data_IF_657859336311
#
_entry.id   IF_657859336311
#
_cell.length_a   1.000
_cell.length_b   1.000
_cell.length_c   1.000
_cell.angle_alpha   90.00
_cell.angle_beta   90.00
_cell.angle_gamma   90.00
#
_symmetry.space_group_name_H-M   'P 1'
#
loop_
_entity.id
_entity.type
_entity.pdbx_description
1 polymer ?
#
# COMPACT_ATOMS: atom_id res chain seq x y z
N UNK A 1 57.02 -53.43 115.28
CA UNK A 1 55.49 -52.18 115.26
C UNK A 1 55.86 -50.58 115.35
N UNK A 2 56.83 -49.65 115.20
CA UNK A 2 57.18 -48.69 114.87
C UNK A 2 57.64 -48.65 113.02
N UNK A 3 58.05 -49.85 112.92
CA UNK A 3 58.26 -49.53 110.96
C UNK A 3 56.91 -49.66 110.46
N UNK A 4 56.01 -49.88 110.58
CA UNK A 4 54.54 -49.91 109.62
C UNK A 4 53.54 -48.77 110.27
N UNK A 5 54.06 -47.96 111.53
CA UNK A 5 53.19 -46.60 111.06
C UNK A 5 54.63 -45.64 110.29
N UNK A 6 55.65 -45.53 110.22
CA UNK A 6 56.14 -45.15 108.82
C UNK A 6 56.22 -45.04 107.56
N UNK A 7 55.75 -46.29 107.16
CA UNK A 7 55.35 -46.54 105.84
C UNK A 7 53.72 -46.36 105.57
N UNK A 8 52.53 -46.16 106.57
CA UNK A 8 51.60 -46.06 106.33
C UNK A 8 51.63 -44.04 106.46
N UNK A 9 52.34 -43.64 107.09
CA UNK A 9 52.70 -41.97 106.99
C UNK A 9 53.09 -41.64 105.60
N UNK A 10 54.68 -42.23 105.17
CA UNK A 10 54.83 -42.11 103.99
C UNK A 10 54.25 -42.40 102.94
N UNK A 11 53.04 -43.27 102.60
CA UNK A 11 52.38 -43.29 101.85
C UNK A 11 50.92 -42.49 101.68
N UNK A 12 50.36 -41.91 103.10
CA UNK A 12 49.72 -41.31 102.74
C UNK A 12 49.97 -39.52 102.53
N UNK A 13 51.52 -39.23 102.58
CA UNK A 13 52.17 -38.19 101.66
C UNK A 13 52.37 -38.65 100.92
N UNK A 14 52.78 -39.36 100.24
CA UNK A 14 53.14 -39.69 99.15
C UNK A 14 51.71 -39.45 97.91
N UNK A 15 50.92 -40.12 98.24
CA UNK A 15 49.06 -40.30 97.94
C UNK A 15 49.12 -38.96 97.46
N UNK A 16 49.07 -38.18 98.74
CA UNK A 16 48.57 -36.59 98.88
C UNK A 16 49.29 -35.70 97.98
N UNK A 17 50.42 -36.30 97.62
CA UNK A 17 51.46 -35.25 96.86
C UNK A 17 51.30 -35.47 95.19
N UNK A 18 50.79 -37.28 94.82
CA UNK A 18 50.27 -37.44 93.55
C UNK A 18 48.97 -36.99 93.44
N UNK A 19 48.16 -37.12 94.55
CA UNK A 19 47.10 -36.07 93.89
C UNK A 19 47.01 -34.54 93.75
N UNK A 20 47.59 -33.78 94.53
CA UNK A 20 48.22 -32.64 94.67
C UNK A 20 48.75 -32.20 93.11
N UNK A 21 49.34 -33.40 92.42
CA UNK A 21 50.06 -33.14 91.00
C UNK A 21 49.24 -33.42 90.51
N UNK A 22 48.19 -33.76 90.00
CA UNK A 22 47.60 -34.18 89.21
C UNK A 22 46.52 -33.01 89.22
N UNK A 23 45.87 -32.46 90.30
CA UNK A 23 44.98 -31.72 90.40
C UNK A 23 45.77 -29.89 89.73
N UNK A 24 47.69 -30.40 90.29
CA UNK A 24 48.02 -29.06 89.15
C UNK A 24 48.26 -28.91 87.95
N UNK A 25 48.17 -30.48 87.59
CA UNK A 25 48.59 -30.68 86.31
C UNK A 25 47.18 -30.44 85.63
N UNK A 26 45.67 -30.66 86.20
CA UNK A 26 44.50 -30.67 85.56
C UNK A 26 44.17 -28.84 85.39
N UNK A 27 44.30 -28.40 86.71
CA UNK A 27 44.33 -26.75 86.37
C UNK A 27 44.88 -26.46 85.67
N UNK A 28 46.64 -26.68 85.36
CA UNK A 28 47.15 -25.96 84.66
C UNK A 28 46.67 -26.22 83.03
N UNK A 29 46.31 -27.20 83.02
CA UNK A 29 45.42 -27.56 81.54
C UNK A 29 44.32 -27.22 81.23
N UNK A 30 43.82 -26.88 82.23
CA UNK A 30 41.96 -26.33 82.42
C UNK A 30 42.99 -24.65 82.22
N UNK A 31 43.56 -23.97 82.50
CA UNK A 31 43.90 -22.47 82.67
C UNK A 31 44.85 -21.99 81.12
N UNK A 32 45.32 -22.86 80.27
CA UNK A 32 45.67 -23.24 79.28
C UNK A 32 44.48 -23.52 78.32
N UNK A 33 43.59 -24.12 78.44
CA UNK A 33 42.38 -23.91 77.31
C UNK A 33 41.65 -22.97 77.75
N UNK A 34 41.11 -22.49 78.52
CA UNK A 34 40.70 -20.68 78.80
C UNK A 34 41.38 -19.82 78.33
N UNK A 35 42.63 -19.78 78.34
CA UNK A 35 43.50 -18.54 77.66
C UNK A 35 43.54 -18.85 76.05
N UNK A 36 43.55 -20.51 75.29
CA UNK A 36 43.20 -20.80 74.18
C UNK A 36 41.68 -20.08 73.76
N UNK A 37 40.62 -20.48 74.66
CA UNK A 37 39.51 -19.65 74.34
C UNK A 37 39.29 -18.25 74.61
N UNK A 38 39.69 -17.56 75.37
CA UNK A 38 39.81 -16.28 75.66
C UNK A 38 40.77 -15.11 74.77
N UNK A 39 41.60 -15.92 73.95
CA UNK A 39 42.22 -15.70 72.57
C UNK A 39 41.47 -15.66 71.34
N UNK A 40 40.32 -16.54 71.88
CA UNK A 40 39.34 -16.93 70.34
C UNK A 40 38.44 -15.82 70.12
N UNK A 41 37.78 -15.07 71.54
CA UNK A 41 36.87 -13.98 71.66
C UNK A 41 37.23 -13.04 70.76
N UNK A 42 38.42 -12.09 70.67
CA UNK A 42 38.34 -10.97 69.62
C UNK A 42 38.17 -11.38 68.06
N UNK A 43 38.71 -12.71 67.85
CA UNK A 43 38.21 -12.97 66.63
C UNK A 43 36.88 -13.35 66.10
N UNK A 44 36.19 -13.79 67.11
CA UNK A 44 34.93 -13.66 67.03
C UNK A 44 34.15 -12.67 67.32
N UNK A 45 34.52 -11.70 68.00
CA UNK A 45 34.36 -10.25 68.22
C UNK A 45 34.74 -9.25 66.29
N UNK A 46 35.21 -10.19 66.10
CA UNK A 46 35.76 -8.74 64.72
C UNK A 46 34.98 -10.02 63.55
N UNK A 47 34.58 -10.96 63.21
CA UNK A 47 33.90 -12.06 62.25
C UNK A 47 32.22 -11.73 62.77
N UNK A 48 31.82 -11.64 63.82
CA UNK A 48 30.47 -10.52 64.46
C UNK A 48 30.38 -9.39 63.64
N UNK A 49 30.97 -8.41 63.96
CA UNK A 49 31.48 -7.33 63.25
C UNK A 49 31.39 -6.90 61.31
N UNK A 50 31.85 -7.74 61.00
CA UNK A 50 32.14 -7.81 59.40
C UNK A 50 31.04 -8.19 58.95
N UNK A 51 30.13 -9.48 59.68
CA UNK A 51 29.08 -9.78 59.55
C UNK A 51 27.95 -9.07 59.69
N UNK A 52 27.69 -8.53 60.82
CA UNK A 52 26.85 -7.20 60.91
C UNK A 52 26.97 -6.20 59.95
N UNK A 53 28.31 -5.85 59.18
CA UNK A 53 28.40 -4.96 57.98
C UNK A 53 28.16 -5.36 57.10
N UNK A 54 28.27 -6.85 56.64
CA UNK A 54 27.50 -7.38 55.60
C UNK A 54 26.13 -7.17 55.59
N UNK A 55 25.36 -7.74 56.52
CA UNK A 55 23.97 -7.36 56.93
C UNK A 55 23.17 -6.21 56.40
N UNK A 56 24.30 -4.97 56.95
CA UNK A 56 23.67 -3.58 56.30
C UNK A 56 23.65 -3.34 54.83
N UNK A 57 24.76 -4.00 54.47
CA UNK A 57 24.86 -3.77 53.08
C UNK A 57 24.04 -4.45 52.35
N UNK A 58 23.56 -5.64 53.02
CA UNK A 58 22.28 -6.46 52.09
C UNK A 58 21.00 -5.59 51.97
N UNK A 59 20.85 -5.22 53.52
CA UNK A 59 19.84 -4.15 53.76
C UNK A 59 19.67 -3.27 53.06
N UNK A 60 20.62 -2.43 53.13
CA UNK A 60 21.01 -0.78 51.83
C UNK A 60 20.35 -1.40 50.24
N UNK A 61 21.32 -2.38 49.61
CA UNK A 61 21.14 -3.19 49.08
C UNK A 61 19.82 -3.58 48.14
N UNK A 62 18.63 -3.70 49.00
CA UNK A 62 17.62 -4.47 49.53
C UNK A 62 16.28 -3.11 49.42
N UNK A 63 16.40 -2.26 50.31
CA UNK A 63 15.90 -0.80 50.38
C UNK A 63 15.89 -0.14 48.90
N UNK A 64 17.12 -0.29 48.25
CA UNK A 64 18.01 0.34 46.93
C UNK A 64 16.63 -0.33 45.95
N UNK A 65 16.51 -1.64 46.35
CA UNK A 65 15.97 -2.87 45.03
C UNK A 65 14.54 -2.13 44.89
N UNK A 66 13.88 -2.17 46.18
CA UNK A 66 12.52 -2.20 46.32
C UNK A 66 12.04 -0.56 45.90
N UNK A 67 12.99 0.54 46.15
CA UNK A 67 12.89 1.87 45.62
C UNK A 67 12.66 2.28 44.15
N UNK A 68 13.67 0.99 43.17
CA UNK A 68 13.84 0.77 42.48
C UNK A 68 12.12 0.45 41.22
N UNK A 69 12.09 -0.74 42.22
CA UNK A 69 11.13 -1.46 41.67
C UNK A 69 9.22 -0.62 41.76
N UNK A 70 9.11 0.63 42.84
CA UNK A 70 8.29 0.97 42.64
C UNK A 70 8.22 2.36 42.06
N UNK A 71 9.77 2.94 41.49
CA UNK A 71 9.57 3.32 40.07
C UNK A 71 9.17 2.81 39.04
N UNK A 72 9.05 1.54 39.06
CA UNK A 72 9.11 1.06 37.50
C UNK A 72 7.40 0.65 37.02
N UNK A 73 6.97 0.24 38.99
CA UNK A 73 5.43 0.14 39.10
C UNK A 73 4.71 1.61 38.55
N UNK A 74 5.19 2.70 39.06
CA UNK A 74 4.59 4.26 39.00
C UNK A 74 4.62 4.03 36.75
N UNK A 75 6.04 3.46 36.60
CA UNK A 75 6.64 3.66 34.59
C UNK A 75 5.00 3.11 34.51
N UNK A 76 5.07 1.83 34.95
CA UNK A 76 3.86 0.79 34.69
C UNK A 76 2.71 1.18 34.29
N UNK A 77 2.46 1.57 35.54
CA UNK A 77 0.94 2.63 35.74
C UNK A 77 0.77 3.56 34.39
N UNK A 78 1.62 4.18 34.30
CA UNK A 78 1.68 5.54 33.70
C UNK A 78 1.37 4.57 31.52
N UNK A 79 2.23 3.96 31.31
CA UNK A 79 1.99 3.31 30.55
C UNK A 79 0.78 2.53 29.83
N UNK A 80 -0.21 1.71 31.28
CA UNK A 80 -1.57 1.78 31.24
C UNK A 80 -2.38 2.55 30.66
N UNK A 81 -1.91 3.59 31.58
CA UNK A 81 -2.97 4.97 31.22
C UNK A 81 -3.08 5.36 30.14
N UNK A 82 -1.80 5.39 28.95
CA UNK A 82 -1.50 5.65 27.53
C UNK A 82 -1.84 4.77 27.35
N UNK A 83 -1.24 3.71 26.96
CA UNK A 83 -2.17 2.47 26.23
C UNK A 83 -4.12 2.62 26.31
N UNK A 84 -4.32 2.67 27.42
CA UNK A 84 -6.21 3.18 27.80
C UNK A 84 -6.41 4.35 26.85
N UNK A 85 -5.81 5.05 26.86
CA UNK A 85 -6.27 6.31 26.34
C UNK A 85 -5.57 6.28 24.43
N UNK A 86 -5.36 6.09 24.22
CA UNK A 86 -4.66 5.53 22.85
C UNK A 86 -6.09 4.68 22.43
N UNK A 87 -6.37 3.31 22.77
CA UNK A 87 -7.84 2.42 23.05
C UNK A 87 -8.82 3.51 22.42
N UNK A 88 -8.74 4.42 23.42
CA UNK A 88 -10.22 5.29 23.60
C UNK A 88 -9.85 5.76 22.57
N UNK A 89 -9.06 6.78 21.50
CA UNK A 89 -8.67 7.60 20.41
C UNK A 89 -8.84 6.48 19.25
N UNK A 90 -8.42 5.67 19.36
CA UNK A 90 -8.50 4.40 17.84
C UNK A 90 -10.12 4.03 18.17
N UNK A 91 -11.16 4.20 19.20
CA UNK A 91 -12.28 3.61 18.95
C UNK A 91 -12.85 4.92 18.82
N UNK A 92 -12.46 6.15 18.94
CA UNK A 92 -13.32 7.60 18.37
C UNK A 92 -13.28 7.62 17.38
N UNK A 93 -11.86 7.47 16.43
CA UNK A 93 -11.72 7.36 14.69
C UNK A 93 -12.24 6.28 14.27
N UNK A 94 -12.84 4.79 14.69
CA UNK A 94 -13.07 4.09 14.32
C UNK A 94 -14.68 4.32 13.56
N UNK A 95 -15.15 5.35 14.62
CA UNK A 95 -16.88 5.19 14.82
C UNK A 95 -16.88 6.78 14.12
N UNK A 96 -16.44 7.42 13.95
CA UNK A 96 -15.72 8.50 12.76
C UNK A 96 -16.08 8.16 11.42
N UNK A 97 -15.17 7.55 11.18
CA UNK A 97 -14.45 6.80 9.75
C UNK A 97 -16.01 5.89 9.28
N UNK A 98 -16.78 5.38 10.32
CA UNK A 98 -17.60 4.20 10.33
C UNK A 98 -18.78 5.31 10.02
N UNK A 99 -19.47 6.79 10.55
CA UNK A 99 -19.86 7.67 9.95
C UNK A 99 -19.53 8.31 8.52
N UNK A 100 -18.46 8.56 8.33
CA UNK A 100 -18.29 8.78 7.34
C UNK A 100 -18.35 7.78 6.01
N UNK A 101 -18.16 6.11 6.44
CA UNK A 101 -18.88 5.39 5.25
C UNK A 101 -20.35 5.42 5.09
N UNK A 102 -21.19 5.52 6.39
CA UNK A 102 -22.39 5.76 6.03
C UNK A 102 -22.77 6.65 5.31
N UNK A 103 -22.17 7.82 5.26
CA UNK A 103 -22.82 9.47 4.70
C UNK A 103 -22.80 9.29 3.35
N UNK A 104 -21.29 8.57 3.20
CA UNK A 104 -20.68 8.58 1.56
C UNK A 104 -21.66 7.10 1.15
N UNK A 105 -22.34 6.16 1.55
CA UNK A 105 -23.39 5.12 1.19
C UNK A 105 -24.32 5.76 0.74
N UNK A 106 -25.11 6.82 1.91
CA UNK A 106 -26.59 7.23 1.43
C UNK A 106 -26.31 8.55 0.15
N UNK A 107 -25.02 8.77 -0.28
CA UNK A 107 -24.80 10.20 -1.07
C UNK A 107 -24.96 8.78 -2.45
N UNK A 108 -24.24 7.80 -2.32
CA UNK A 108 -24.42 7.12 -3.46
C UNK A 108 -25.33 6.32 -3.52
N UNK A 109 -26.60 5.80 -2.90
CA UNK A 109 -27.69 5.60 -3.24
C UNK A 109 -28.80 6.45 -3.24
N UNK A 110 -28.35 7.68 -3.37
CA UNK A 110 -28.87 8.98 -3.27
C UNK A 110 -28.73 9.26 -5.16
N UNK A 111 -27.41 9.02 -5.43
CA UNK A 111 -27.14 9.15 -7.15
C UNK A 111 -27.48 8.15 -7.78
N UNK A 112 -27.79 6.95 -7.38
CA UNK A 112 -27.99 6.04 -8.28
C UNK A 112 -29.71 5.82 -8.33
N UNK A 113 -30.22 6.41 -7.09
CA UNK A 113 -31.92 6.95 -7.46
C UNK A 113 -31.98 7.57 -8.60
N UNK A 114 -31.30 8.83 -8.24
CA UNK A 114 -31.07 9.76 -9.78
C UNK A 114 -30.83 9.28 -11.20
N UNK A 115 -29.99 8.29 -11.07
CA UNK A 115 -29.54 8.06 -12.43
C UNK A 115 -30.80 6.64 -12.94
N UNK A 116 -31.69 6.14 -12.10
CA UNK A 116 -32.80 5.83 -12.23
C UNK A 116 -33.69 6.11 -12.68
N UNK A 117 -34.06 7.60 -12.08
CA UNK A 117 -34.90 8.51 -12.50
C UNK A 117 -35.00 8.99 -13.92
N UNK A 118 -33.56 9.45 -14.09
CA UNK A 118 -33.04 9.67 -15.54
C UNK A 118 -33.16 8.76 -16.42
N UNK A 119 -32.67 7.35 -16.45
CA UNK A 119 -32.82 6.23 -17.15
C UNK A 119 -34.21 6.09 -17.22
N UNK A 120 -35.66 6.40 -16.39
CA UNK A 120 -36.82 6.21 -16.56
C UNK A 120 -37.12 7.45 -17.91
N UNK A 121 -36.83 8.40 -17.43
CA UNK A 121 -37.35 9.59 -18.25
C UNK A 121 -36.84 9.36 -19.69
N UNK A 122 -35.34 8.83 -20.22
CA UNK A 122 -35.00 8.91 -21.24
C UNK A 122 -35.63 7.72 -22.00
N UNK A 123 -36.31 6.86 -21.27
CA UNK A 123 -37.11 5.78 -22.19
C UNK A 123 -38.48 6.14 -22.04
N UNK A 124 -39.34 7.11 -21.38
CA UNK A 124 -40.47 7.50 -21.35
C UNK A 124 -40.73 8.63 -22.82
N UNK A 125 -39.28 9.27 -23.00
CA UNK A 125 -39.16 9.81 -24.37
C UNK A 125 -38.70 9.07 -25.13
N UNK A 126 -38.18 8.21 -25.13
CA UNK A 126 -37.84 7.03 -26.41
C UNK A 126 -38.91 7.01 -27.09
N UNK A 127 -39.87 6.06 -25.99
CA UNK A 127 -41.55 5.56 -26.37
C UNK A 127 -42.16 6.97 -27.26
N UNK A 128 -41.93 7.97 -26.66
CA UNK A 128 -42.65 9.12 -27.26
C UNK A 128 -42.34 9.48 -28.65
N UNK A 129 -40.80 9.44 -28.78
CA UNK A 129 -40.39 9.92 -30.23
C UNK A 129 -40.84 8.59 -31.11
N UNK A 130 -40.76 7.20 -30.46
CA UNK A 130 -40.77 5.87 -31.35
C UNK A 130 -42.67 6.15 -31.92
N UNK A 131 -43.61 6.77 -31.27
CA UNK A 131 -44.65 7.01 -31.42
C UNK A 131 -45.33 7.97 -32.26
N UNK A 132 -44.20 9.21 -32.42
CA UNK A 132 -44.34 10.43 -33.23
C UNK A 132 -43.50 10.05 -35.06
N UNK A 133 -42.70 8.78 -34.32
CA UNK A 133 -42.27 8.40 -36.19
C UNK A 133 -42.58 7.56 -36.35
N UNK A 134 -44.18 6.53 -35.73
CA UNK A 134 -44.72 5.88 -36.55
C UNK A 134 -45.93 6.64 -36.80
N UNK A 135 -46.09 7.78 -35.84
CA UNK A 135 -47.52 8.58 -36.59
C UNK A 135 -46.66 9.09 -38.33
N UNK A 136 -45.96 9.65 -38.16
CA UNK A 136 -45.20 9.91 -39.31
C UNK A 136 -45.00 8.83 -40.65
N UNK A 137 -44.80 7.76 -40.22
CA UNK A 137 -45.00 6.62 -41.05
C UNK A 137 -46.20 6.31 -41.56
N UNK A 138 -47.28 6.47 -40.61
CA UNK A 138 -48.09 5.95 -41.17
C UNK A 138 -49.16 7.67 -42.03
N UNK A 139 -48.40 8.31 -41.98
CA UNK A 139 -48.96 9.69 -42.59
C UNK A 139 -48.35 9.90 -44.34
N UNK A 140 -46.87 9.11 -44.25
CA UNK A 140 -46.39 9.21 -45.75
C UNK A 140 -47.06 7.99 -45.96
N UNK A 141 -47.31 6.82 -45.68
CA UNK A 141 -47.95 5.46 -46.12
C UNK A 141 -49.39 5.70 -46.95
N UNK A 142 -50.28 6.48 -46.24
CA UNK A 142 -51.38 7.39 -46.70
C UNK A 142 -51.19 8.02 -47.95
N UNK A 143 -50.20 8.74 -48.07
CA UNK A 143 -49.78 9.48 -49.31
C UNK A 143 -50.06 8.92 -50.50
N UNK A 144 -48.75 7.88 -50.33
CA UNK A 144 -48.39 6.91 -51.10
C UNK A 144 -49.60 5.97 -51.64
N UNK A 145 -50.42 5.32 -50.57
CA UNK A 145 -51.31 4.47 -51.37
C UNK A 145 -52.64 5.78 -51.65
N UNK A 146 -53.22 6.82 -51.93
CA UNK A 146 -53.63 8.17 -52.41
C UNK A 146 -52.51 8.61 -53.70
N UNK A 147 -51.60 8.28 -54.31
CA UNK A 147 -50.80 8.44 -55.09
C UNK A 147 -50.77 7.54 -56.74
N UNK A 148 -51.74 6.60 -56.66
CA UNK A 148 -51.91 6.39 -57.52
C UNK A 148 -52.70 6.52 -59.05
N UNK A 149 -53.23 7.93 -58.67
CA UNK A 149 -53.70 8.21 -59.78
C UNK A 149 -53.40 9.75 -60.12
N UNK A 150 -52.82 9.83 -61.43
CA UNK A 150 -52.28 10.72 -62.73
C UNK A 150 -53.03 11.97 -62.30
N UNK A 151 -52.08 12.53 -61.27
CA UNK A 151 -52.42 14.17 -61.67
C UNK A 151 -51.13 15.01 -62.15
N UNK A 152 -50.97 15.44 -63.45
CA UNK A 152 -49.85 16.24 -63.69
C UNK A 152 -49.66 17.51 -63.16
N UNK A 153 -48.41 17.66 -62.98
CA UNK A 153 -47.83 19.28 -62.29
C UNK A 153 -47.94 20.61 -63.10
N UNK A 154 -49.40 21.22 -62.38
CA UNK A 154 -49.05 22.48 -62.21
C UNK A 154 -48.92 23.27 -60.67
N UNK A 155 -48.13 23.85 -59.99
CA UNK A 155 -48.25 24.98 -59.24
C UNK A 155 -49.06 25.42 -59.11
N UNK A 156 -49.50 25.97 -57.43
CA UNK A 156 -48.81 26.96 -56.97
C UNK A 156 -48.14 26.77 -55.34
N UNK A 157 -47.21 27.05 -54.94
CA UNK A 157 -47.07 27.09 -53.22
C UNK A 157 -47.51 27.65 -52.51
N UNK A 158 -48.23 27.54 -51.50
CA UNK A 158 -48.53 29.05 -50.29
C UNK A 158 -47.21 29.01 -49.49
N UNK A 159 -47.45 30.14 -48.75
CA UNK A 159 -46.35 30.22 -47.80
C UNK A 159 -47.19 30.03 -46.77
N UNK A 160 -45.90 29.14 -46.29
CA UNK A 160 -46.78 28.09 -44.53
C UNK A 160 -45.88 29.19 -43.51
N UNK A 161 -46.52 30.29 -43.08
CA UNK A 161 -45.81 30.82 -41.38
C UNK A 161 -46.44 30.15 -40.54
N UNK A 162 -45.21 29.62 -39.66
CA UNK A 162 -45.55 28.86 -38.38
C UNK A 162 -45.27 30.47 -37.53
N UNK A 163 -46.62 30.07 -37.04
CA UNK A 163 -47.10 30.78 -35.54
C UNK A 163 -47.33 30.10 -34.53
N UNK A 164 -45.80 29.97 -33.75
CA UNK A 164 -45.78 29.47 -32.44
C UNK A 164 -46.76 30.21 -31.29
N UNK A 165 -47.50 29.30 -30.63
CA UNK A 165 -48.48 30.14 -29.49
C UNK A 165 -47.54 30.09 -28.67
N UNK A 166 -47.67 31.37 -27.54
CA UNK A 166 -46.81 32.04 -26.60
C UNK A 166 -47.73 31.56 -25.12
N UNK A 167 -47.15 30.30 -25.35
CA UNK A 167 -47.90 30.03 -23.88
C UNK A 167 -47.74 28.83 -23.08
N UNK A 168 -46.52 28.74 -22.66
CA UNK A 168 -45.94 27.81 -21.78
C UNK A 168 -44.61 27.99 -21.06
N UNK A 169 -44.52 29.26 -20.88
CA UNK A 169 -43.27 30.07 -19.86
C UNK A 169 -43.83 30.67 -18.53
N UNK A 170 -44.02 29.93 -18.06
CA UNK A 170 -44.39 30.21 -16.51
C UNK A 170 -44.90 29.25 -15.67
N UNK A 171 -43.77 28.70 -15.18
CA UNK A 171 -43.61 27.39 -14.27
C UNK A 171 -42.82 26.44 -14.01
N UNK A 172 -41.13 26.98 -14.05
CA UNK A 172 -40.33 26.45 -13.47
C UNK A 172 -38.82 27.26 -12.60
N UNK A 173 -38.82 28.26 -12.04
CA UNK A 173 -38.28 29.32 -11.83
C UNK A 173 -37.87 29.44 -10.14
N UNK A 174 -38.73 27.87 -9.91
CA UNK A 174 -37.88 28.16 -8.32
C UNK A 174 -37.56 26.58 -7.99
N UNK A 175 -36.04 26.86 -7.41
CA UNK A 175 -35.72 25.67 -6.94
C UNK A 175 -34.40 25.18 -8.37
N UNK A 176 -33.73 26.13 -8.38
CA UNK A 176 -32.11 25.46 -8.62
C UNK A 176 -31.20 25.91 -7.83
N UNK A 177 -30.39 25.77 -7.14
CA UNK A 177 -29.30 26.36 -6.54
C UNK A 177 -28.05 26.40 -7.65
N UNK A 178 -27.15 27.33 -7.50
CA UNK A 178 -25.91 28.11 -8.65
C UNK A 178 -25.43 26.74 -8.74
N UNK A 179 -25.56 26.12 -9.32
CA UNK A 179 -24.74 25.21 -10.53
C UNK A 179 -24.05 25.91 -12.18
N UNK A 180 -23.46 26.99 -12.62
CA UNK A 180 -22.90 27.53 -13.64
C UNK A 180 -23.10 26.26 -14.19
N UNK A 181 -23.88 26.30 -15.46
CA UNK A 181 -23.95 25.29 -16.21
C UNK A 181 -22.37 25.94 -17.15
N UNK A 182 -21.56 25.12 -17.18
CA UNK A 182 -20.73 25.14 -18.77
C UNK A 182 -21.75 24.58 -19.33
N UNK A 183 -22.67 25.16 -20.13
CA UNK A 183 -22.97 25.15 -21.86
C UNK A 183 -21.74 25.32 -22.86
N UNK A 184 -21.49 24.31 -23.09
CA UNK A 184 -20.68 23.85 -24.06
C UNK A 184 -20.63 24.67 -25.45
N UNK A 185 -19.53 25.53 -25.44
CA UNK A 185 -19.47 26.54 -26.86
C UNK A 185 -19.49 25.91 -28.08
N UNK A 186 -19.39 24.69 -28.19
CA UNK A 186 -19.63 24.10 -29.63
C UNK A 186 -21.10 24.65 -30.24
N UNK A 187 -22.03 25.05 -30.04
CA UNK A 187 -22.88 24.95 -30.98
C UNK A 187 -22.91 26.42 -31.77
N UNK A 188 -22.74 26.52 -33.44
CA UNK A 188 -22.76 27.20 -33.68
C UNK A 188 -24.27 28.51 -33.75
N UNK A 189 -25.34 27.51 -33.26
CA UNK A 189 -26.54 28.05 -33.17
C UNK A 189 -26.80 29.46 -32.10
N UNK A 190 -25.95 29.02 -31.17
CA UNK A 190 -26.07 30.36 -30.36
C UNK A 190 -25.62 31.53 -30.36
N UNK A 191 -24.36 31.67 -31.46
CA UNK A 191 -23.90 32.75 -32.04
C UNK A 191 -24.51 33.27 -33.08
N UNK A 192 -24.76 32.92 -33.82
CA UNK A 192 -26.29 33.30 -34.48
C UNK A 192 -27.80 33.60 -33.73
N UNK A 193 -27.93 33.18 -33.03
CA UNK A 193 -29.12 33.73 -32.45
C UNK A 193 -28.61 35.07 -31.34
N UNK A 194 -27.41 34.94 -31.13
CA UNK A 194 -27.47 36.19 -30.59
C UNK A 194 -26.74 37.14 -31.52
N UNK A 195 -26.49 36.85 -33.07
CA UNK A 195 -26.42 38.16 -33.88
C UNK A 195 -27.57 38.13 -34.41
N UNK A 196 -28.54 37.77 -34.58
CA UNK A 196 -29.74 37.87 -35.18
C UNK A 196 -30.47 38.93 -34.10
N UNK A 197 -30.19 38.48 -32.71
CA UNK A 197 -30.81 39.82 -31.99
C UNK A 197 -30.22 41.20 -31.69
N UNK A 198 -29.02 41.43 -32.64
CA UNK A 198 -28.31 42.36 -32.73
C UNK A 198 -28.30 42.91 -34.28
N UNK A 199 -28.85 42.65 -34.54
CA UNK A 199 -28.80 43.21 -36.53
C UNK A 199 -30.31 43.32 -37.09
N UNK A 200 -31.05 42.56 -36.57
CA UNK A 200 -32.64 42.81 -36.74
C UNK A 200 -32.62 42.15 -38.22
N UNK A 201 -31.91 41.19 -38.70
CA UNK A 201 -31.47 41.24 -40.17
C UNK A 201 -32.24 39.62 -40.02
N UNK A 202 -33.65 39.09 -40.77
CA UNK A 202 -34.10 37.54 -40.63
C UNK A 202 -33.34 37.02 -41.48
N UNK A 203 -32.78 36.05 -40.24
CA UNK A 203 -32.33 34.28 -41.19
C UNK A 203 -32.21 34.49 -42.74
N UNK A 204 -30.83 34.81 -43.30
CA UNK A 204 -30.65 34.54 -44.44
C UNK A 204 -30.19 32.96 -44.51
N UNK A 205 -30.94 31.76 -44.86
CA UNK A 205 -31.01 30.69 -44.97
C UNK A 205 -29.62 30.20 -45.68
N UNK A 206 -28.72 31.40 -46.38
CA UNK A 206 -27.42 30.85 -46.49
C UNK A 206 -26.19 31.03 -45.10
N UNK A 207 -25.82 29.67 -44.71
CA UNK A 207 -24.48 29.83 -44.11
C UNK A 207 -23.33 30.91 -44.74
N UNK A 208 -22.93 31.93 -43.82
CA UNK A 208 -21.78 32.89 -44.11
C UNK A 208 -20.54 32.06 -44.03
N UNK A 209 -19.53 32.33 -45.13
CA UNK A 209 -18.28 31.90 -44.97
C UNK A 209 -17.85 32.36 -43.38
N UNK A 210 -18.00 33.11 -42.36
CA UNK A 210 -17.62 33.81 -41.33
C UNK A 210 -18.49 32.89 -39.97
N UNK A 211 -19.50 32.11 -40.61
CA UNK A 211 -19.76 31.65 -39.65
C UNK A 211 -19.24 29.79 -39.49
N UNK A 212 -18.96 29.50 -40.86
CA UNK A 212 -17.77 28.55 -41.28
C UNK A 212 -16.76 28.23 -40.75
N UNK A 213 -15.90 30.05 -40.89
CA UNK A 213 -14.28 30.16 -40.04
C UNK A 213 -14.65 30.13 -38.41
N UNK A 214 -15.76 30.49 -37.67
CA UNK A 214 -16.16 30.67 -36.55
C UNK A 214 -16.78 29.38 -35.70
N UNK A 215 -17.23 28.35 -37.03
CA UNK A 215 -17.73 26.92 -36.30
C UNK A 215 -16.40 25.88 -36.71
N UNK A 216 -15.61 26.52 -37.41
CA UNK A 216 -14.12 25.59 -37.55
C UNK A 216 -13.05 26.49 -36.58
N UNK A 217 -12.68 27.89 -35.80
CA UNK A 217 -12.45 27.85 -34.77
C UNK A 217 -12.71 27.55 -33.54
N UNK A 218 -13.78 27.29 -33.07
CA UNK A 218 -14.68 26.27 -32.23
C UNK A 218 -14.57 24.94 -32.07
N UNK A 219 -14.12 24.70 -33.05
CA UNK A 219 -14.00 22.72 -33.36
C UNK A 219 -12.30 22.88 -33.53
N UNK A 220 -11.35 23.92 -34.09
CA UNK A 220 -9.65 23.91 -33.39
C UNK A 220 -9.01 24.16 -32.41
N UNK A 221 -9.92 25.11 -31.15
CA UNK A 221 -9.56 25.34 -29.83
C UNK A 221 -9.52 24.24 -29.03
N UNK A 222 -10.63 23.45 -28.82
CA UNK A 222 -10.32 22.74 -28.42
C UNK A 222 -9.43 21.34 -28.85
N UNK A 223 -9.07 21.17 -29.88
CA UNK A 223 -7.90 20.79 -29.95
C UNK A 223 -6.79 20.66 -30.02
N UNK A 224 -6.29 22.32 -29.73
CA UNK A 224 -5.28 23.27 -29.73
C UNK A 224 -4.78 23.12 -28.30
N UNK A 225 -5.79 23.33 -27.36
CA UNK A 225 -5.50 23.26 -26.05
C UNK A 225 -5.11 21.91 -25.68
N UNK A 226 -6.33 20.70 -26.32
CA UNK A 226 -5.95 19.43 -25.80
C UNK A 226 -4.13 19.18 -26.20
N UNK A 227 -3.78 19.60 -27.52
CA UNK A 227 -2.38 19.12 -27.90
C UNK A 227 -1.08 19.63 -26.95
N UNK A 228 -1.88 21.20 -26.41
CA UNK A 228 -1.23 21.76 -25.40
C UNK A 228 -0.66 20.79 -23.99
N UNK A 229 -1.98 20.84 -23.66
CA UNK A 229 -1.97 19.91 -22.50
C UNK A 229 -1.14 18.55 -22.79
N UNK A 230 -1.17 18.07 -23.65
CA UNK A 230 -0.55 16.63 -24.23
C UNK A 230 0.68 16.56 -23.86
N UNK A 231 1.46 17.70 -24.73
CA UNK A 231 2.73 18.53 -24.98
C UNK A 231 3.29 18.47 -23.56
N UNK A 232 2.68 19.56 -22.67
CA UNK A 232 3.49 19.92 -21.54
C UNK A 232 3.26 18.68 -20.12
N UNK A 233 2.45 18.04 -20.54
CA UNK A 233 2.13 16.66 -19.74
C UNK A 233 3.31 15.67 -20.03
N UNK A 234 3.73 15.34 -21.11
CA UNK A 234 4.90 15.10 -21.93
C UNK A 234 6.18 15.10 -21.21
N UNK A 235 6.03 16.89 -21.84
CA UNK A 235 7.56 17.47 -20.93
C UNK A 235 7.88 16.96 -19.98
N UNK A 236 6.82 17.05 -18.39
CA UNK A 236 7.18 16.73 -17.53
C UNK A 236 7.16 15.27 -17.12
N UNK A 237 6.98 14.49 -17.77
CA UNK A 237 7.17 12.97 -17.95
C UNK A 237 8.30 12.66 -18.00
N UNK A 238 9.19 12.82 -19.29
CA UNK A 238 9.88 13.19 -19.96
C UNK A 238 11.34 13.04 -18.75
N UNK A 239 11.33 14.21 -18.23
CA UNK A 239 12.56 13.93 -17.24
C UNK A 239 12.56 13.30 -16.01
N UNK A 240 11.32 12.51 -15.54
CA UNK A 240 10.60 11.77 -14.82
C UNK A 240 11.33 10.05 -15.19
N UNK A 241 11.01 9.82 -16.48
CA UNK A 241 11.22 8.57 -16.67
C UNK A 241 12.92 8.50 -17.52
N UNK A 242 13.36 9.90 -18.07
CA UNK A 242 14.46 9.54 -18.60
C UNK A 242 15.22 10.60 -17.85
N UNK A 243 15.89 10.81 -17.02
CA UNK A 243 16.85 11.31 -15.56
C UNK A 243 18.17 12.21 -16.73
N UNK A 244 18.29 11.45 -17.43
CA UNK A 244 19.84 11.78 -18.44
C UNK A 244 19.25 12.03 -19.83
N UNK A 245 17.99 12.48 -20.20
CA UNK A 245 17.66 12.74 -21.39
C UNK A 245 17.07 14.10 -21.49
N UNK A 246 17.77 15.10 -22.46
CA UNK A 246 16.33 16.42 -21.85
C UNK A 246 15.59 16.49 -23.01
N UNK A 247 14.25 16.73 -22.28
CA UNK A 247 12.62 17.05 -23.43
C UNK A 247 13.02 17.42 -25.13
N UNK A 248 12.80 16.20 -25.67
CA UNK A 248 13.26 16.92 -27.46
C UNK A 248 11.88 18.13 -27.54
N UNK A 249 12.62 19.49 -27.73
CA UNK A 249 11.63 20.55 -28.90
C UNK A 249 10.44 19.84 -29.56
N UNK A 250 10.91 19.00 -30.58
CA UNK A 250 9.80 18.40 -31.50
C UNK A 250 8.70 17.77 -31.34
N UNK A 251 7.64 17.32 -31.82
CA UNK A 251 6.39 16.34 -31.17
C UNK A 251 6.93 15.49 -32.01
N UNK A 252 7.26 15.17 -32.92
CA UNK A 252 8.05 13.96 -33.96
C UNK A 252 8.94 12.85 -32.73
N UNK A 253 10.01 13.62 -32.25
CA UNK A 253 10.68 12.81 -31.33
C UNK A 253 10.16 12.90 -30.28
N UNK A 254 9.09 13.87 -29.52
CA UNK A 254 9.36 13.41 -28.41
C UNK A 254 7.58 12.53 -28.48
N UNK A 255 7.25 12.11 -29.26
CA UNK A 255 6.07 11.03 -29.69
C UNK A 255 7.01 9.54 -29.87
N UNK A 256 8.15 9.83 -30.38
CA UNK A 256 8.87 8.23 -30.31
C UNK A 256 9.20 8.34 -28.94
N UNK A 257 9.33 9.15 -28.43
CA UNK A 257 9.97 9.20 -26.91
C UNK A 257 8.66 7.81 -25.99
N UNK A 258 7.76 8.82 -26.09
CA UNK A 258 6.64 8.07 -25.58
C UNK A 258 6.42 6.88 -25.72
N UNK A 259 6.55 6.34 -27.26
CA UNK A 259 6.60 4.99 -28.02
C UNK A 259 7.67 4.20 -26.88
N UNK A 260 8.42 4.48 -26.18
CA UNK A 260 9.27 3.27 -25.41
C UNK A 260 8.98 3.98 -24.20
N UNK A 261 8.16 4.73 -23.57
CA UNK A 261 7.63 4.96 -22.26
C UNK A 261 7.21 3.18 -21.54
N UNK A 262 6.47 2.18 -22.55
CA UNK A 262 6.36 0.98 -21.79
C UNK A 262 7.15 0.50 -21.34
N UNK A 263 8.29 0.58 -22.00
CA UNK A 263 9.57 -0.35 -21.86
C UNK A 263 10.42 -0.22 -20.31
N UNK A 264 10.18 1.50 -20.68
CA UNK A 264 11.04 2.27 -19.64
C UNK A 264 9.87 2.10 -18.43
N UNK A 265 8.98 1.94 -18.49
CA UNK A 265 8.24 1.84 -16.87
C UNK A 265 8.46 0.66 -16.54
N UNK A 266 9.29 -0.60 -17.47
CA UNK A 266 9.21 -1.96 -17.34
C UNK A 266 10.57 -1.58 -16.34
N UNK A 267 11.50 -1.25 -17.17
CA UNK A 267 12.85 -1.32 -16.45
C UNK A 267 12.73 -0.15 -14.82
N UNK A 268 11.96 1.20 -15.11
CA UNK A 268 11.63 1.73 -13.49
C UNK A 268 10.87 0.72 -12.74
N UNK A 269 10.09 0.15 -13.09
CA UNK A 269 9.59 -1.17 -11.74
C UNK A 269 10.70 -2.21 -11.15
N UNK A 270 11.61 -2.38 -12.01
CA UNK A 270 13.04 -3.05 -11.83
C UNK A 270 13.86 -2.52 -10.71
N UNK A 271 14.07 -1.11 -11.34
CA UNK A 271 14.81 -0.25 -10.48
C UNK A 271 13.92 0.07 -9.12
N UNK A 272 12.87 0.34 -9.45
CA UNK A 272 12.54 0.60 -7.72
C UNK A 272 12.19 -0.55 -6.83
N UNK A 273 11.73 -1.61 -7.29
CA UNK A 273 12.31 -3.02 -6.90
C UNK A 273 13.40 -3.15 -6.11
N UNK A 274 14.69 -3.09 -7.26
CA UNK A 274 16.10 -2.80 -6.48
C UNK A 274 16.16 -1.99 -5.59
N UNK A 275 16.04 -0.68 -5.69
CA UNK A 275 16.19 0.48 -4.31
C UNK A 275 15.21 0.16 -2.84
N UNK A 276 14.37 -0.44 -3.22
CA UNK A 276 13.43 -1.44 -2.51
C UNK A 276 14.07 -2.78 -1.26
N UNK A 277 14.73 -3.24 -2.24
CA UNK A 277 15.77 -4.63 -1.93
C UNK A 277 16.82 -4.07 -0.69
N UNK A 278 17.55 -2.69 -1.58
CA UNK A 278 18.50 -1.76 -0.61
C UNK A 278 18.51 -1.57 0.41
N UNK A 279 16.95 -0.79 0.50
CA UNK A 279 16.32 -0.22 1.37
C UNK A 279 16.32 -0.93 2.49
N UNK A 280 15.66 -2.65 2.33
CA UNK A 280 15.45 -3.85 2.98
C UNK A 280 16.64 -4.39 3.67
N UNK A 281 17.25 -4.38 2.91
CA UNK A 281 18.77 -5.33 3.15
C UNK A 281 19.62 -4.51 4.01
N UNK A 282 19.77 -2.89 3.66
CA UNK A 282 20.74 -1.29 4.75
C UNK A 282 20.02 -1.89 6.15
N UNK A 283 18.86 -2.24 6.14
CA UNK A 283 17.68 -2.31 7.43
C UNK A 283 18.20 -3.36 8.25
N UNK A 284 17.98 -4.74 7.92
CA UNK A 284 18.39 -5.78 7.95
C UNK A 284 19.95 -6.02 8.55
N UNK A 285 21.37 -5.02 7.40
CA UNK A 285 22.34 -5.20 8.11
C UNK A 285 22.86 -4.07 9.38
N UNK A 286 21.67 -2.80 9.17
CA UNK A 286 22.05 -2.04 10.54
C UNK A 286 21.59 -2.75 12.20
N UNK A 287 21.00 -3.60 11.67
CA UNK A 287 20.40 -4.77 13.41
C UNK A 287 21.25 -5.61 13.44
N UNK A 288 22.30 -6.73 12.07
CA UNK A 288 22.71 -7.53 12.46
C UNK A 288 24.38 -7.58 11.73
N UNK A 289 24.88 -6.48 11.97
CA UNK A 289 26.11 -6.43 11.62
C UNK A 289 27.24 -8.00 10.79
N UNK A 290 26.54 -9.47 11.41
CA UNK A 290 27.44 -10.52 11.29
C UNK A 290 26.16 -11.48 10.40
N UNK A 291 25.75 -10.62 8.94
CA UNK A 291 24.47 -11.49 8.48
C UNK A 291 25.57 -12.05 7.27
N UNK A 292 25.55 -12.92 7.18
CA UNK A 292 26.50 -13.53 5.72
C UNK A 292 24.89 -13.70 4.41
N UNK A 293 25.21 -12.79 3.63
CA UNK A 293 24.18 -13.03 2.81
C UNK A 293 24.62 -14.13 1.68
N UNK A 294 25.69 -15.45 1.82
CA UNK A 294 25.23 -16.15 1.18
C UNK A 294 24.28 -17.73 1.70
N UNK A 295 24.13 -17.28 3.04
CA UNK A 295 23.30 -17.92 3.97
C UNK A 295 21.90 -17.41 3.69
N UNK A 296 21.59 -16.22 4.00
CA UNK A 296 20.00 -15.59 3.07
C UNK A 296 20.04 -16.58 1.81
N UNK A 297 20.74 -16.40 0.91
CA UNK A 297 20.26 -16.97 -0.22
C UNK A 297 19.82 -18.33 -0.35
N UNK A 298 21.02 -19.11 0.35
CA UNK A 298 20.77 -20.44 0.51
C UNK A 298 19.47 -20.86 1.41
N UNK A 299 18.98 -20.01 1.86
CA UNK A 299 17.22 -19.94 2.94
C UNK A 299 16.37 -19.69 2.05
N UNK A 300 16.58 -18.90 0.73
CA UNK A 300 15.70 -18.16 0.24
C UNK A 300 15.56 -19.30 -0.62
N UNK A 301 16.75 -19.94 -1.53
CA UNK A 301 16.26 -21.26 -2.28
C UNK A 301 15.33 -22.41 -1.55
N UNK A 302 14.26 -22.74 -2.69
CA UNK A 302 12.93 -23.54 -2.18
C UNK A 302 11.86 -22.96 -1.67
N UNK A 303 11.99 -21.43 -0.85
CA UNK A 303 10.91 -21.06 0.13
C UNK A 303 9.80 -20.76 -1.18
N UNK A 304 10.19 -19.95 -2.17
CA UNK A 304 8.89 -19.22 -2.78
C UNK A 304 7.73 -20.39 -3.00
N UNK A 305 8.21 -21.17 -3.38
CA UNK A 305 7.18 -22.92 -4.03
C UNK A 305 6.65 -23.25 -2.39
N UNK A 306 7.25 -23.32 -1.58
CA UNK A 306 6.59 -24.00 -0.51
C UNK A 306 5.66 -22.85 0.50
N UNK A 307 5.65 -21.72 0.46
CA UNK A 307 4.55 -20.78 0.93
C UNK A 307 3.74 -20.67 0.19
N UNK A 308 2.33 -20.72 1.73
CA UNK A 308 1.02 -20.35 1.52
C UNK A 308 0.45 -18.98 0.92
N UNK A 309 -0.83 -19.49 0.20
CA UNK A 309 -0.90 -18.21 -0.61
C UNK A 309 -0.90 -16.76 0.07
N UNK A 310 -1.65 -17.15 1.81
CA UNK A 310 -1.67 -15.97 3.38
C UNK A 310 -0.30 -15.27 3.20
N UNK A 311 0.96 -16.01 3.51
CA UNK A 311 1.88 -15.95 3.68
C UNK A 311 2.71 -14.88 2.13
N UNK A 312 2.42 -15.59 0.90
CA UNK A 312 2.97 -14.46 -0.23
C UNK A 312 2.08 -13.27 0.21
N UNK A 313 0.32 -13.12 0.20
CA UNK A 313 -0.25 -12.11 0.37
C UNK A 313 0.34 -11.24 1.47
N UNK A 314 0.81 -11.46 2.51
CA UNK A 314 1.66 -11.05 3.91
C UNK A 314 2.68 -10.38 3.48
N UNK A 315 4.19 -10.58 3.02
CA UNK A 315 4.84 -10.41 2.60
C UNK A 315 4.64 -9.23 1.10
N UNK A 316 3.78 -9.68 0.04
CA UNK A 316 3.65 -8.75 -0.55
C UNK A 316 2.60 -7.18 0.10
N UNK A 317 2.11 -7.31 1.23
CA UNK A 317 1.57 -6.14 1.94
C UNK A 317 3.00 -5.64 2.94
N UNK A 318 3.80 -6.53 3.06
CA UNK A 318 5.27 -5.95 3.26
C UNK A 318 6.03 -4.89 2.74
N UNK A 319 6.18 -5.43 1.42
CA UNK A 319 6.84 -5.64 0.07
C UNK A 319 6.08 -4.09 -0.48
N UNK A 320 4.78 -4.00 -0.46
CA UNK A 320 4.37 -2.27 -0.80
C UNK A 320 4.59 -1.87 0.56
N UNK A 321 4.40 -1.90 1.88
CA UNK A 321 4.81 -0.68 2.57
C UNK A 321 6.37 -0.51 3.09
N UNK A 322 7.19 -1.39 2.48
CA UNK A 322 8.71 -0.96 2.08
C UNK A 322 8.73 0.08 0.74
N UNK A 323 8.15 -0.31 0.01
CA UNK A 323 8.22 0.55 -1.30
C UNK A 323 7.27 2.18 -1.17
N UNK A 324 6.69 2.51 0.04
CA UNK A 324 6.52 4.16 0.39
C UNK A 324 7.56 4.53 0.85
N UNK A 325 8.86 3.79 1.38
CA UNK A 325 9.97 4.90 1.93
C UNK A 325 11.12 4.62 1.21
N UNK A 326 10.87 3.95 -0.40
CA UNK A 326 12.17 4.37 -1.29
C UNK A 326 11.71 5.27 -1.84
N UNK A 327 12.93 5.72 -2.39
CA UNK A 327 12.50 7.32 -3.19
C UNK A 327 12.87 7.31 -4.47
N UNK A 328 11.52 7.30 -5.25
CA UNK A 328 10.68 6.68 -6.52
C UNK A 328 11.30 7.92 -7.66
N UNK A 329 12.78 8.77 -7.06
CA UNK A 329 12.74 9.40 -8.03
C UNK A 329 14.50 8.87 -8.61
N UNK A 330 14.97 7.90 -7.71
CA UNK A 330 16.14 8.07 -8.09
C UNK A 330 15.68 6.33 -9.52
N UNK A 331 16.44 6.13 -10.32
CA UNK A 331 16.82 5.49 -11.41
C UNK A 331 17.70 4.53 -10.88
N UNK A 332 17.74 3.33 -10.06
CA UNK A 332 18.70 2.34 -10.35
C UNK A 332 19.14 0.92 -11.52
N UNK A 333 19.79 1.59 -12.30
CA UNK A 333 20.02 0.21 -13.45
C UNK A 333 20.18 -0.67 -12.94
N UNK A 334 20.29 -1.81 -14.08
CA UNK A 334 20.34 -3.53 -13.48
C UNK A 334 21.54 -3.25 -13.74
N UNK A 335 22.43 -3.71 -12.69
CA UNK A 335 24.19 -4.27 -13.13
C UNK A 335 24.10 -5.51 -13.81
N UNK A 336 23.68 -6.12 -14.19
CA UNK A 336 23.49 -7.27 -14.73
C UNK A 336 21.96 -7.75 -16.22
N UNK A 337 22.00 -6.36 -17.21
CA UNK A 337 21.06 -6.23 -18.28
C UNK A 337 20.52 -7.63 -19.01
N UNK A 338 20.12 -8.49 -18.75
CA UNK A 338 19.52 -9.24 -19.75
C UNK A 338 20.11 -9.30 -21.01
N UNK A 339 21.21 -9.71 -21.37
CA UNK A 339 21.54 -9.40 -22.59
C UNK A 339 20.47 -10.27 -23.76
N UNK A 340 19.10 -9.95 -24.57
CA UNK A 340 18.29 -10.09 -25.13
C UNK A 340 18.78 -12.13 -26.22
N UNK A 341 19.91 -12.24 -26.06
CA UNK A 341 20.66 -13.57 -26.78
C UNK A 341 20.00 -14.63 -26.40
N UNK A 342 19.38 -14.46 -24.83
CA UNK A 342 19.48 -16.18 -24.13
C UNK A 342 18.01 -16.69 -24.15
N UNK A 343 16.98 -15.80 -24.16
CA UNK A 343 15.61 -16.20 -24.21
C UNK A 343 15.13 -17.29 -25.52
N UNK A 344 15.52 -17.47 -26.69
CA UNK A 344 15.17 -18.30 -28.26
C UNK A 344 15.74 -19.68 -27.42
N UNK A 345 16.33 -20.33 -26.46
CA UNK A 345 16.58 -21.65 -26.77
C UNK A 345 15.79 -22.59 -25.88
N UNK A 346 14.43 -22.64 -25.51
CA UNK A 346 13.72 -23.58 -24.61
C UNK A 346 12.24 -23.48 -25.08
N UNK A 347 11.55 -23.80 -26.39
CA UNK A 347 10.88 -24.18 -27.14
C UNK A 347 11.43 -24.85 -28.57
N UNK A 348 11.78 -25.98 -28.18
CA UNK A 348 11.94 -27.01 -28.79
C UNK A 348 12.58 -28.33 -27.76
N UNK A 349 11.44 -29.13 -27.40
CA UNK A 349 11.46 -30.52 -26.65
C UNK A 349 9.84 -31.19 -26.48
N UNK A 350 9.80 -32.07 -27.56
CA UNK A 350 8.84 -33.29 -27.32
C UNK A 350 7.02 -33.17 -27.35
N UNK A 351 6.46 -33.88 -28.77
CA UNK A 351 7.05 -35.58 -28.93
C UNK A 351 5.97 -35.64 -30.03
N UNK A 352 6.07 -36.31 -30.93
CA UNK A 352 5.32 -37.37 -31.10
C UNK A 352 6.19 -38.79 -32.16
N UNK A 353 6.33 -39.51 -31.96
CA UNK A 353 6.55 -41.08 -32.19
C UNK A 353 5.71 -41.00 -33.45
N UNK A 354 5.83 -41.19 -34.99
CA UNK A 354 5.20 -41.78 -35.40
C UNK A 354 5.53 -43.11 -36.05
N UNK A 355 5.30 -44.30 -35.89
CA UNK A 355 5.90 -46.00 -36.29
C UNK A 355 5.59 -45.77 -37.96
N UNK A 356 6.98 -46.70 -37.93
CA UNK A 356 7.44 -47.23 -39.44
C UNK A 356 6.58 -47.92 -40.70
N UNK A 357 6.04 -47.25 -41.62
CA UNK A 357 4.95 -48.14 -42.59
C UNK A 357 5.81 -49.96 -43.17
N UNK A 358 5.18 -50.75 -43.07
CA UNK A 358 5.82 -51.91 -43.29
C UNK A 358 5.64 -52.33 -44.77
N UNK A 359 6.83 -52.64 -45.41
CA UNK A 359 7.13 -53.22 -46.69
C UNK A 359 5.96 -54.10 -47.35
N UNK A 360 5.43 -53.86 -48.60
CA UNK A 360 5.90 -54.90 -49.54
C UNK A 360 5.53 -54.67 -51.11
N UNK A 361 5.85 -55.41 -51.83
CA UNK A 361 6.51 -54.87 -53.16
C UNK A 361 5.32 -55.18 -54.44
N UNK A 362 5.50 -54.57 -55.38
CA UNK A 362 4.80 -54.90 -56.82
C UNK A 362 5.23 -53.77 -57.66
N UNK A 363 6.25 -54.57 -58.27
CA UNK A 363 7.02 -53.89 -60.25
C UNK A 363 5.36 -54.51 -61.29
N UNK A 364 5.42 -53.89 -61.91
CA UNK A 364 6.97 -54.09 -63.12
C UNK A 364 7.42 -52.95 -64.62
N UNK A 365 8.22 -53.47 -64.55
CA UNK A 365 8.78 -52.76 -65.89
C UNK A 365 7.97 -53.54 -66.95
N UNK A 366 8.03 -53.17 -68.32
CA UNK A 366 9.08 -52.28 -69.07
C UNK A 366 9.23 -51.46 -70.36
N UNK A 367 10.24 -51.30 -70.71
CA UNK A 367 10.87 -51.29 -72.13
C UNK A 367 10.56 -49.82 -72.78
N UNK A 368 11.87 -49.30 -72.92
CA UNK A 368 12.94 -49.05 -74.07
C UNK A 368 12.01 -47.79 -75.38
N UNK A 369 13.12 -47.09 -75.65
CA UNK A 369 13.40 -46.58 -76.87
C UNK A 369 14.68 -45.91 -76.43
#
# INVERSE_FOLDING_TARGET
MVDERRTVLYNKVVTSYHKAKIERGTLARELEAAKVEAARVPQLEEDLRVARAQCAESEEAGRAAAAKLRVADGELTRLRALEKNHLAELTSLRTAEKEKVDDLSRRLDEVEKQRLALQQEVTDKSTELTATAKHWTDIIGAIDTGFSGEFMFTSPLPAFGWRLPASAGSRLQKLRPSRKRRTWPWMPLALREARGRATGEGSSESFTMEDHMSSLAARVEPITKFGWELRKAAEELVPMLWPDKEAPQDISSLTSLIEQAPDRFIDWKGSATRAGADMALSFVLSWYNEVDLGQLEYRRAGVEEELSADQKAARLARASAIADFVDKRLFIADPNPHSDEEEELEDEGVEMDSPPPAVDPTGPAPAGV
#
